data_IF_118829294775
#
_entry.id   IF_118829294775
#
_cell.length_a   1.000
_cell.length_b   1.000
_cell.length_c   1.000
_cell.angle_alpha   90.00
_cell.angle_beta   90.00
_cell.angle_gamma   90.00
#
_symmetry.space_group_name_H-M   'P 1'
#
loop_
_entity.id
_entity.type
_entity.pdbx_description
1 polymer ?
#
# COMPACT_ATOMS: atom_id res chain seq x y z
N UNK A 1 -20.08 18.77 4.79
CA UNK A 1 -18.78 17.44 4.73
C UNK A 1 -19.86 16.55 4.21
N UNK A 2 -19.95 16.05 2.96
CA UNK A 2 -20.40 15.24 2.45
C UNK A 2 -20.44 13.70 3.06
N UNK A 3 -21.43 13.28 3.15
CA UNK A 3 -20.82 11.78 3.60
C UNK A 3 -20.45 10.95 2.27
N UNK A 4 -18.94 10.35 3.19
CA UNK A 4 -17.93 9.49 2.50
C UNK A 4 -18.61 7.95 1.94
N UNK A 5 -19.00 7.78 0.87
CA UNK A 5 -19.88 6.94 0.31
C UNK A 5 -19.08 5.47 0.50
N UNK A 6 -17.84 5.09 0.90
CA UNK A 6 -18.09 4.04 1.37
C UNK A 6 -15.98 4.60 2.14
N UNK A 7 -15.34 3.84 3.21
CA UNK A 7 -14.18 3.76 3.57
C UNK A 7 -13.37 3.25 2.29
N UNK A 8 -13.66 2.08 1.43
CA UNK A 8 -12.58 2.01 0.35
C UNK A 8 -12.96 2.93 -0.75
N UNK A 9 -13.96 3.70 -0.65
CA UNK A 9 -13.53 4.80 -1.94
C UNK A 9 -12.71 5.67 -0.99
N UNK A 10 -12.40 6.12 0.10
CA UNK A 10 -11.56 7.38 0.68
C UNK A 10 -10.53 6.95 0.33
N UNK A 11 -10.12 5.34 0.77
CA UNK A 11 -9.01 5.08 0.63
C UNK A 11 -8.56 4.84 -1.14
N UNK A 12 -9.66 4.55 -1.56
CA UNK A 12 -8.91 4.65 -3.29
C UNK A 12 -8.22 5.91 -3.84
N UNK A 13 -8.90 6.90 -3.42
CA UNK A 13 -7.69 8.22 -3.53
C UNK A 13 -6.55 8.46 -2.83
N UNK A 14 -6.36 7.76 -1.46
CA UNK A 14 -5.07 7.96 -0.98
C UNK A 14 -4.06 6.87 -1.67
N UNK A 15 -4.90 5.56 -1.91
CA UNK A 15 -4.13 4.79 -2.81
C UNK A 15 -3.83 5.22 -4.59
N UNK A 16 -4.81 6.02 -4.91
CA UNK A 16 -4.40 6.49 -6.73
C UNK A 16 -3.16 7.46 -6.18
N UNK A 17 -3.59 8.54 -5.28
CA UNK A 17 -1.79 9.26 -5.17
C UNK A 17 -0.60 8.51 -5.09
N UNK A 18 -0.61 8.32 -3.92
CA UNK A 18 0.49 6.92 -3.22
C UNK A 18 1.08 6.13 -4.43
N UNK A 19 0.40 5.57 -4.51
CA UNK A 19 0.50 4.38 -5.48
C UNK A 19 0.72 4.69 -7.20
N UNK A 20 -0.42 5.34 -7.59
CA UNK A 20 -0.54 5.69 -8.72
C UNK A 20 0.28 6.71 -9.27
N UNK A 21 0.33 7.77 -8.95
CA UNK A 21 1.10 8.98 -9.21
C UNK A 21 2.55 9.10 -8.32
N UNK A 22 2.14 8.68 -7.20
CA UNK A 22 3.69 9.39 -6.89
C UNK A 22 4.64 8.49 -6.71
N UNK A 23 4.56 6.88 -7.31
CA UNK A 23 5.20 6.11 -7.59
C UNK A 23 5.98 6.33 -9.80
N UNK A 24 4.99 7.25 -10.18
CA UNK A 24 5.04 6.99 -11.70
C UNK A 24 6.04 7.70 -11.62
N UNK A 25 6.37 7.33 -13.20
CA UNK A 25 7.73 8.16 -14.13
C UNK A 25 7.63 9.22 -13.95
N UNK A 26 6.29 9.37 -14.79
CA UNK A 26 6.22 11.26 -15.10
C UNK A 26 5.74 11.75 -13.74
N UNK A 27 5.34 11.88 -12.64
CA UNK A 27 5.39 12.51 -11.61
C UNK A 27 6.81 12.72 -10.84
N UNK A 28 7.80 11.49 -11.27
CA UNK A 28 9.10 11.68 -10.74
C UNK A 28 9.94 12.88 -11.47
N UNK A 29 9.28 12.80 -13.09
CA UNK A 29 9.54 13.47 -13.86
C UNK A 29 9.70 15.23 -13.95
N UNK A 30 8.51 15.27 -13.28
CA UNK A 30 8.30 16.52 -12.86
C UNK A 30 9.08 17.05 -11.19
N UNK A 31 8.73 16.20 -10.14
CA UNK A 31 9.36 16.44 -9.00
C UNK A 31 10.65 16.21 -8.70
N UNK A 32 11.37 15.94 -9.58
CA UNK A 32 12.80 15.35 -9.12
C UNK A 32 13.64 16.95 -9.47
N UNK A 33 13.53 17.81 -10.36
CA UNK A 33 14.31 19.02 -10.82
C UNK A 33 13.53 19.91 -9.46
N UNK A 34 12.56 19.64 -9.14
CA UNK A 34 12.17 20.91 -7.80
C UNK A 34 13.43 20.76 -6.44
N UNK A 35 12.85 19.10 -6.46
CA UNK A 35 13.71 18.51 -4.79
C UNK A 35 15.39 19.28 -5.41
N UNK A 36 15.30 19.38 -6.60
CA UNK A 36 17.00 19.46 -6.37
C UNK A 36 17.08 20.65 -5.98
N UNK A 37 16.17 21.84 -6.34
CA UNK A 37 16.36 23.51 -5.79
C UNK A 37 15.97 23.64 -4.65
N UNK A 38 14.93 23.03 -4.24
CA UNK A 38 14.57 23.01 -2.90
C UNK A 38 15.16 22.13 -1.46
N UNK A 39 15.56 20.96 -2.00
CA UNK A 39 16.06 20.04 -1.27
C UNK A 39 17.36 19.73 -1.59
N UNK A 40 18.27 20.05 -2.37
CA UNK A 40 19.53 19.53 -2.91
C UNK A 40 20.05 18.22 -2.42
N UNK A 41 20.22 18.18 -0.74
CA UNK A 41 20.70 17.16 0.24
C UNK A 41 19.99 15.78 -0.29
N UNK A 42 18.74 16.06 -0.70
CA UNK A 42 17.68 15.32 -0.45
C UNK A 42 17.28 14.44 -2.25
N UNK A 43 18.17 15.28 -2.77
CA UNK A 43 18.10 15.15 -4.25
C UNK A 43 19.71 14.39 -5.08
N UNK A 44 20.56 14.14 -3.88
CA UNK A 44 21.85 13.55 -4.76
C UNK A 44 21.68 12.25 -5.56
N UNK A 45 22.33 12.75 -6.83
CA UNK A 45 22.41 11.75 -7.69
C UNK A 45 21.45 11.96 -9.00
N UNK A 46 21.11 10.38 -9.27
CA UNK A 46 20.55 10.33 -10.73
C UNK A 46 18.54 10.21 -9.82
N UNK A 47 17.55 11.00 -11.07
CA UNK A 47 16.39 10.64 -10.78
C UNK A 47 16.19 9.05 -11.20
N UNK A 48 16.77 8.37 -11.79
CA UNK A 48 16.44 7.23 -11.93
C UNK A 48 16.34 6.40 -10.61
N UNK A 49 17.47 6.32 -10.11
CA UNK A 49 17.97 5.81 -9.05
C UNK A 49 17.22 6.17 -7.90
N UNK A 50 16.70 7.17 -7.73
CA UNK A 50 15.82 7.53 -6.74
C UNK A 50 14.74 7.00 -6.98
N UNK A 51 14.01 7.10 -8.81
CA UNK A 51 12.43 6.36 -9.05
C UNK A 51 13.02 4.87 -8.62
N UNK A 52 14.00 3.88 -9.17
CA UNK A 52 13.76 2.62 -8.42
C UNK A 52 13.70 2.24 -7.32
N UNK A 53 14.36 3.35 -6.56
CA UNK A 53 14.39 2.86 -5.02
C UNK A 53 12.88 3.32 -4.43
N UNK A 54 12.05 3.71 -4.86
CA UNK A 54 11.05 4.17 -4.29
C UNK A 54 10.13 3.00 -5.11
N UNK A 55 10.47 2.08 -5.79
CA UNK A 55 9.40 1.10 -6.83
C UNK A 55 10.17 -0.16 -6.73
N UNK A 56 11.32 -0.52 -5.34
CA UNK A 56 11.89 -1.55 -5.23
C UNK A 56 10.74 -2.40 -4.32
N UNK A 57 10.64 -3.29 -5.05
CA UNK A 57 9.94 -4.92 -4.49
C UNK A 57 10.87 -5.30 -4.03
N UNK A 58 9.91 -5.63 -2.34
CA UNK A 58 11.51 -6.32 -1.49
C UNK A 58 10.19 -6.45 -0.41
N UNK A 59 9.93 -7.88 0.15
CA UNK A 59 9.03 -8.39 1.26
C UNK A 59 10.06 -7.76 2.71
N UNK A 60 8.79 -7.11 3.34
CA UNK A 60 9.48 -6.54 4.66
C UNK A 60 8.26 -7.28 5.51
N UNK A 61 8.94 -6.98 6.88
CA UNK A 61 7.68 -7.75 8.27
C UNK A 61 6.53 -6.95 8.66
N UNK A 62 6.71 -5.37 8.28
CA UNK A 62 5.69 -4.36 8.85
C UNK A 62 5.12 -4.23 8.00
N UNK A 63 3.32 -3.97 7.64
CA UNK A 63 2.88 -3.80 6.88
C UNK A 63 2.76 -2.80 5.74
N UNK A 64 2.86 -1.07 7.32
CA UNK A 64 2.64 -0.48 6.58
C UNK A 64 4.48 0.22 5.74
N UNK A 65 5.46 -0.62 5.68
CA UNK A 65 6.67 -0.52 5.16
C UNK A 65 6.47 -1.55 4.02
N UNK A 66 5.58 -2.04 3.35
CA UNK A 66 5.27 -2.96 2.38
C UNK A 66 5.35 -1.98 1.47
N UNK A 67 6.35 -2.26 0.14
CA UNK A 67 5.97 -1.96 -1.06
C UNK A 67 4.76 -2.72 -2.05
N UNK A 68 4.25 -1.78 -3.04
CA UNK A 68 2.94 -1.76 -3.88
C UNK A 68 2.48 -3.01 -3.83
N UNK A 69 3.42 -4.19 -4.50
CA UNK A 69 2.98 -5.26 -4.94
C UNK A 69 2.90 -6.51 -3.45
N UNK A 70 4.05 -6.28 -2.53
CA UNK A 70 4.11 -7.01 -1.74
C UNK A 70 2.88 -6.56 -0.33
N UNK A 71 2.30 -5.59 -0.38
CA UNK A 71 1.39 -4.73 0.39
C UNK A 71 -0.33 -5.89 0.79
N UNK A 72 -0.89 -6.17 -0.96
CA UNK A 72 -1.51 -7.15 -1.23
C UNK A 72 -1.86 -8.26 -0.23
N UNK A 73 -0.20 -9.03 -0.17
CA UNK A 73 -0.12 -10.40 0.49
C UNK A 73 -0.43 -10.11 2.06
N UNK A 74 0.24 -8.65 2.81
CA UNK A 74 -0.17 -8.41 4.16
C UNK A 74 -1.60 -8.69 4.05
N UNK A 75 -2.30 -7.77 3.32
CA UNK A 75 -3.75 -7.91 3.57
C UNK A 75 -4.20 -9.22 3.01
N UNK A 76 -4.07 -10.15 2.63
CA UNK A 76 -4.67 -11.66 2.36
C UNK A 76 -4.36 -12.12 3.90
N UNK A 77 -3.28 -12.00 4.22
CA UNK A 77 -2.51 -12.71 5.17
C UNK A 77 -3.64 -12.26 6.55
N UNK A 78 -3.79 -11.34 6.47
CA UNK A 78 -5.10 -10.44 7.76
C UNK A 78 -6.20 -11.13 7.49
N UNK A 79 -7.08 -10.98 6.26
CA UNK A 79 -8.13 -11.56 5.85
C UNK A 79 -8.39 -13.00 5.98
N UNK A 80 -7.35 -13.65 5.93
CA UNK A 80 -7.88 -15.24 6.31
C UNK A 80 -7.32 -15.57 7.68
N UNK A 81 -6.72 -15.15 7.92
CA UNK A 81 -6.69 -15.59 9.56
C UNK A 81 -7.96 -14.76 10.71
N UNK A 82 -8.32 -13.27 10.00
CA UNK A 82 -9.59 -12.69 10.78
C UNK A 82 -10.71 -13.51 10.37
N UNK A 83 -11.10 -14.33 8.93
CA UNK A 83 -11.45 -15.27 8.89
C UNK A 83 -12.02 -16.51 9.76
N UNK A 84 -10.74 -16.89 9.45
CA UNK A 84 -10.79 -18.46 10.44
C UNK A 84 -11.31 -17.99 12.11
N UNK A 85 -10.36 -16.78 12.70
CA UNK A 85 -10.72 -16.18 13.84
C UNK A 85 -12.41 -16.38 14.09
N UNK A 86 -13.03 -15.70 12.97
CA UNK A 86 -14.43 -15.68 13.05
C UNK A 86 -14.85 -16.76 13.11
N UNK A 87 -14.63 -17.78 12.04
CA UNK A 87 -15.38 -18.88 12.00
C UNK A 87 -14.87 -19.88 13.39
N UNK A 88 -14.22 -19.51 14.07
CA UNK A 88 -14.01 -20.23 15.34
C UNK A 88 -12.97 -21.70 14.71
N UNK A 89 -12.72 -21.42 13.71
CA UNK A 89 -11.23 -22.54 13.20
C UNK A 89 -10.13 -22.43 13.38
N UNK A 90 -9.69 -21.23 13.72
CA UNK A 90 -8.50 -20.68 14.55
C UNK A 90 -8.68 -20.36 16.14
N UNK A 91 -8.01 -20.53 17.01
CA UNK A 91 -8.30 -19.92 17.99
C UNK A 91 -6.93 -18.81 18.41
N UNK A 92 -7.39 -18.05 19.49
CA UNK A 92 -6.64 -17.08 19.40
C UNK A 92 -5.01 -17.46 20.36
N UNK A 93 -4.77 -18.60 20.86
CA UNK A 93 -3.47 -18.91 21.34
C UNK A 93 -2.67 -19.73 20.35
N UNK A 94 -3.11 -20.04 19.36
CA UNK A 94 -2.64 -20.52 18.18
C UNK A 94 -2.21 -19.16 17.34
N UNK A 95 -2.61 -18.25 17.09
CA UNK A 95 -2.67 -17.45 16.21
C UNK A 95 -1.26 -16.35 15.97
N UNK A 96 -0.86 -16.70 17.05
CA UNK A 96 1.14 -16.25 16.50
C UNK A 96 1.84 -16.89 16.10
N UNK A 97 1.41 -18.72 15.57
CA UNK A 97 2.19 -19.33 15.28
C UNK A 97 1.58 -19.42 13.52
N UNK A 98 -0.14 -19.37 13.84
CA UNK A 98 -0.32 -19.46 12.10
C UNK A 98 0.17 -18.42 11.70
N UNK A 99 0.38 -16.94 12.15
CA UNK A 99 0.55 -15.70 11.35
C UNK A 99 2.13 -15.90 11.10
N UNK A 100 3.28 -16.18 11.54
CA UNK A 100 4.60 -16.65 11.48
C UNK A 100 4.17 -17.88 9.97
N UNK A 101 4.03 -19.01 9.91
CA UNK A 101 3.46 -19.85 8.90
C UNK A 101 2.92 -18.75 7.77
N UNK A 102 2.25 -18.02 7.61
CA UNK A 102 1.71 -17.69 6.80
C UNK A 102 2.70 -16.62 5.91
N UNK A 103 3.66 -15.43 6.73
CA UNK A 103 4.57 -14.51 6.55
C UNK A 103 5.54 -15.53 5.96
N UNK A 104 5.74 -16.76 6.27
CA UNK A 104 6.70 -17.72 5.62
C UNK A 104 6.53 -17.99 4.35
N UNK A 105 5.50 -18.57 4.19
CA UNK A 105 4.33 -18.80 3.05
C UNK A 105 4.25 -17.78 1.46
N UNK A 106 3.96 -16.60 2.22
CA UNK A 106 3.18 -15.44 1.37
C UNK A 106 4.46 -14.91 0.78
N UNK A 107 5.34 -14.15 2.21
CA UNK A 107 6.65 -13.50 2.16
C UNK A 107 7.97 -14.05 1.72
N UNK A 108 7.80 -14.94 1.89
CA UNK A 108 9.09 -15.94 2.53
C UNK A 108 9.89 -15.27 3.60
N UNK A 109 9.41 -14.58 4.32
CA UNK A 109 10.09 -13.91 5.79
C UNK A 109 9.47 -14.15 7.06
N UNK A 110 10.34 -14.94 7.75
CA UNK A 110 9.21 -14.73 9.42
C UNK A 110 9.85 -13.94 10.42
N UNK A 111 8.57 -13.40 11.21
CA UNK A 111 8.52 -12.78 12.25
C UNK A 111 9.48 -13.28 13.71
N UNK A 112 9.76 -12.76 14.25
CA UNK A 112 10.81 -12.75 15.53
C UNK A 112 9.95 -13.27 16.08
N UNK A 113 9.12 -12.30 16.65
CA UNK A 113 8.40 -12.23 17.83
C UNK A 113 7.05 -11.60 17.34
N UNK A 114 6.05 -11.35 18.34
CA UNK A 114 4.47 -11.13 18.05
C UNK A 114 4.57 -9.52 17.84
N UNK A 115 5.53 -8.64 18.35
CA UNK A 115 5.12 -7.53 17.91
C UNK A 115 5.75 -7.10 16.50
N UNK A 116 6.92 -7.64 15.84
CA UNK A 116 6.82 -7.86 14.40
C UNK A 116 5.91 -8.43 13.50
N UNK A 117 4.68 -9.28 14.36
CA UNK A 117 3.98 -10.32 14.01
C UNK A 117 2.37 -9.81 13.97
N UNK A 118 2.05 -10.45 15.07
CA UNK A 118 0.42 -10.13 15.28
C UNK A 118 -0.03 -9.24 15.94
N UNK A 119 0.78 -8.79 16.56
CA UNK A 119 0.74 -7.28 17.40
C UNK A 119 0.95 -6.05 16.30
N UNK A 120 1.22 -6.09 15.58
CA UNK A 120 1.85 -5.08 14.72
C UNK A 120 0.73 -4.29 13.84
N UNK A 121 -0.41 -4.17 14.20
CA UNK A 121 -1.52 -3.61 13.52
C UNK A 121 -2.34 -3.20 15.30
N UNK A 122 -3.42 -2.03 15.14
CA UNK A 122 -4.36 -1.63 15.97
C UNK A 122 -5.65 -1.85 15.78
N UNK A 123 -5.88 -2.59 14.54
CA UNK A 123 -7.35 -2.40 13.89
C UNK A 123 -8.07 -3.48 14.83
N UNK A 124 -7.51 -4.79 15.23
CA UNK A 124 -8.20 -5.95 15.94
C UNK A 124 -8.22 -5.22 17.36
N UNK A 125 -6.98 -5.05 17.84
CA UNK A 125 -6.95 -4.24 19.53
C UNK A 125 -8.56 -3.20 19.64
N UNK A 126 -8.70 -2.23 18.82
CA UNK A 126 -9.37 -1.23 18.57
C UNK A 126 -11.29 -1.80 18.19
N UNK A 127 -11.08 -3.05 18.06
CA UNK A 127 -12.54 -3.47 17.46
C UNK A 127 -12.93 -3.68 15.87
N UNK A 128 -11.85 -3.21 15.37
CA UNK A 128 -12.30 -3.38 13.84
C UNK A 128 -11.80 -4.53 13.32
N UNK A 129 -13.16 -4.98 13.10
CA UNK A 129 -13.27 -6.60 12.44
C UNK A 129 -13.35 -6.37 11.19
N UNK A 130 -13.26 -6.94 9.94
CA UNK A 130 -13.39 -6.98 9.03
C UNK A 130 -12.99 -5.65 8.24
N UNK A 131 -11.87 -4.99 8.51
CA UNK A 131 -11.25 -3.62 8.64
C UNK A 131 -10.26 -4.17 7.14
N UNK A 132 -9.56 -5.10 7.00
CA UNK A 132 -8.04 -5.41 6.04
C UNK A 132 -8.97 -5.16 4.72
N UNK A 133 -10.08 -6.21 4.25
CA UNK A 133 -10.33 -6.21 3.21
C UNK A 133 -10.75 -4.91 2.16
N UNK A 134 -11.27 -3.90 3.01
CA UNK A 134 -11.26 -2.40 2.58
C UNK A 134 -9.71 -2.26 1.64
N UNK A 135 -8.69 -2.47 2.37
CA UNK A 135 -7.16 -1.93 1.18
C UNK A 135 -7.54 -2.52 0.46
N UNK A 136 -7.53 -3.75 0.04
CA UNK A 136 -7.79 -4.85 -1.08
C UNK A 136 -8.49 -3.89 -2.48
N UNK A 137 -9.91 -3.76 -1.59
CA UNK A 137 -10.60 -3.26 -2.72
C UNK A 137 -10.44 -1.64 -2.82
N UNK A 138 -9.81 -0.75 -1.80
CA UNK A 138 -9.22 0.68 -2.35
C UNK A 138 -8.15 0.74 -3.16
N UNK A 139 -7.13 -0.29 -3.49
CA UNK A 139 -6.46 -0.92 -4.49
C UNK A 139 -7.07 -1.01 -5.77
N UNK A 140 -7.92 -1.57 -6.08
CA UNK A 140 -8.82 -1.97 -7.21
C UNK A 140 -9.38 -0.74 -7.96
N UNK A 141 -10.26 -0.17 -6.71
CA UNK A 141 -10.67 0.99 -6.99
C UNK A 141 -9.84 2.43 -7.64
N UNK A 142 -8.42 2.30 -6.96
CA UNK A 142 -7.60 3.11 -7.45
C UNK A 142 -7.27 2.81 -8.82
N UNK A 143 -6.69 1.83 -9.00
CA UNK A 143 -6.83 1.52 -10.50
C UNK A 143 -7.76 1.60 -11.02
N UNK A 144 -9.11 1.59 -11.25
CA UNK A 144 -10.27 1.69 -11.70
C UNK A 144 -10.14 3.28 -12.53
N UNK A 145 -10.09 3.66 -11.21
CA UNK A 145 -9.85 5.66 -10.97
C UNK A 145 -8.93 6.14 -12.55
N UNK A 146 -7.77 5.57 -11.94
CA UNK A 146 -6.66 5.67 -13.16
C UNK A 146 -6.81 5.26 -14.72
N UNK A 147 -7.19 3.84 -14.36
CA UNK A 147 -8.03 4.11 -15.87
C UNK A 147 -9.05 4.90 -16.60
N UNK A 148 -9.79 5.69 -15.62
CA UNK A 148 -11.21 6.20 -16.38
C UNK A 148 -10.29 7.68 -16.11
N UNK A 149 -9.60 7.80 -15.68
CA UNK A 149 -8.86 8.98 -15.75
C UNK A 149 -8.05 9.52 -17.02
N UNK A 150 -7.40 8.04 -17.54
CA UNK A 150 -6.77 8.33 -18.43
C UNK A 150 -7.81 8.30 -19.99
N UNK A 151 -8.63 7.71 -19.90
CA UNK A 151 -10.07 7.71 -20.74
C UNK A 151 -10.46 9.23 -21.26
N UNK A 152 -10.43 9.84 -20.23
CA UNK A 152 -10.77 11.16 -19.85
C UNK A 152 -9.86 12.26 -19.99
N UNK A 153 -8.75 12.04 -19.80
CA UNK A 153 -7.72 13.47 -20.10
C UNK A 153 -6.26 12.85 -20.83
N UNK A 154 -6.56 11.56 -21.41
CA UNK A 154 -5.68 11.09 -21.82
C UNK A 154 -3.89 10.14 -21.24
N UNK A 155 -3.01 9.90 -21.59
CA UNK A 155 -2.07 9.13 -20.19
C UNK A 155 -1.59 10.33 -19.20
N UNK A 156 -1.72 9.86 -18.45
CA UNK A 156 -1.55 10.26 -16.81
C UNK A 156 0.17 10.33 -17.00
N UNK A 157 0.96 9.36 -17.46
CA UNK A 157 2.14 10.28 -17.59
C UNK A 157 2.41 11.49 -17.89
N UNK A 158 2.36 12.01 -19.33
CA UNK A 158 2.18 13.20 -19.81
C UNK A 158 1.74 14.07 -19.06
N UNK A 159 0.54 14.19 -18.67
CA UNK A 159 0.17 15.43 -17.76
C UNK A 159 0.50 15.44 -16.61
N UNK A 160 1.24 14.34 -15.82
CA UNK A 160 2.21 14.23 -14.61
C UNK A 160 3.20 14.88 -14.85
N UNK A 161 4.24 14.52 -16.00
CA UNK A 161 5.29 14.93 -16.42
C UNK A 161 5.41 16.77 -16.86
N UNK A 162 4.00 17.15 -17.19
CA UNK A 162 3.92 18.41 -17.29
C UNK A 162 3.74 19.11 -16.24
N UNK A 163 3.09 18.92 -14.46
CA UNK A 163 2.90 19.17 -14.21
C UNK A 163 0.97 19.47 -14.13
N UNK A 164 0.38 18.94 -14.72
CA UNK A 164 -1.13 19.00 -14.75
C UNK A 164 -1.74 18.05 -14.07
N UNK A 165 -1.69 18.80 -12.74
CA UNK A 165 -2.46 18.24 -11.62
C UNK A 165 -4.02 18.33 -11.40
N UNK A 166 -4.33 19.10 -12.22
CA UNK A 166 -5.98 19.84 -12.54
C UNK A 166 -6.60 19.67 -13.54
#
# INVERSE_FOLDING_TARGET
LGEVASFATELAEARLYENIIGRSAGFWEYLFPRMQQLCPSLAVGERETLFQSVNQVRPTLIRNNADELTYILHILIRYEVEKDLIRGTLSVAELPQVWRQKYTDYLGITPRNDREGVLQDIQWAAGYMGYFPGYLTSNLMAAQFAAALERELGPLRHLLAAGRFR
#
